data_IF_579589207863
#
_entry.id   IF_579589207863
#
_cell.length_a   1.000
_cell.length_b   1.000
_cell.length_c   1.000
_cell.angle_alpha   90.00
_cell.angle_beta   90.00
_cell.angle_gamma   90.00
#
_symmetry.space_group_name_H-M   'P 1'
#
loop_
_entity.id
_entity.type
_entity.pdbx_description
1 polymer ?
#
# COMPACT_ATOMS: atom_id res chain seq x y z
N UNK A 1 -7.89 -2.72 4.90
CA UNK A 1 -7.61 -3.36 3.73
C UNK A 1 -7.47 -4.86 3.50
N UNK A 2 -7.27 -4.37 2.33
CA UNK A 2 -6.99 -6.40 1.57
C UNK A 2 -5.34 -6.20 1.45
N UNK A 3 -4.71 -6.65 2.09
CA UNK A 3 -2.94 -6.63 2.33
C UNK A 3 -2.17 -6.98 0.59
N UNK A 4 -2.54 -5.80 -0.33
CA UNK A 4 -2.31 -6.49 -1.61
C UNK A 4 -0.76 -6.32 -1.90
N UNK A 5 -0.34 -7.33 -3.16
CA UNK A 5 1.25 -6.79 -2.89
C UNK A 5 1.66 -5.89 -3.83
N UNK A 6 0.74 -5.37 -4.75
CA UNK A 6 1.03 -3.91 -5.88
C UNK A 6 0.97 -3.06 -5.35
N UNK A 7 -0.26 -2.46 -4.36
CA UNK A 7 -0.45 -1.56 -3.57
C UNK A 7 1.06 -0.83 -2.91
N UNK A 8 1.69 -1.65 -2.02
CA UNK A 8 2.88 -1.01 -1.54
C UNK A 8 3.77 0.02 -2.93
N UNK A 9 3.65 -0.30 -4.06
CA UNK A 9 4.25 0.15 -4.95
C UNK A 9 4.19 1.59 -4.80
N UNK A 10 2.37 1.80 -4.72
CA UNK A 10 2.09 3.16 -5.06
C UNK A 10 2.05 4.12 -3.44
N UNK A 11 2.16 3.10 -2.35
CA UNK A 11 2.79 4.06 -1.41
C UNK A 11 4.25 4.60 -1.18
N UNK A 12 4.90 3.98 -1.94
CA UNK A 12 6.88 3.94 -1.95
C UNK A 12 6.18 5.29 -2.92
N UNK A 13 5.61 5.06 -3.94
CA UNK A 13 5.50 6.40 -4.87
C UNK A 13 5.47 7.91 -4.18
N UNK A 14 4.27 7.62 -3.68
CA UNK A 14 3.87 8.30 -2.46
C UNK A 14 4.92 9.07 -1.48
N UNK A 15 5.74 8.14 -1.23
CA UNK A 15 6.58 8.81 -0.38
C UNK A 15 6.33 8.20 1.10
N UNK A 16 5.15 7.43 1.57
CA UNK A 16 4.45 6.96 2.54
C UNK A 16 5.25 6.00 3.29
N UNK A 17 5.82 5.05 1.85
CA UNK A 17 6.78 3.62 2.43
C UNK A 17 7.62 3.71 1.77
N UNK A 18 9.04 3.13 2.43
CA UNK A 18 10.54 3.47 1.88
C UNK A 18 10.89 2.21 1.96
N UNK A 19 11.79 1.68 0.66
CA UNK A 19 12.31 0.09 0.56
C UNK A 19 13.75 0.55 1.21
N UNK A 20 14.41 -0.33 2.24
CA UNK A 20 15.94 0.33 2.62
C UNK A 20 16.76 -0.41 1.21
N UNK A 21 17.96 0.02 1.13
CA UNK A 21 18.87 -0.41 -0.54
C UNK A 21 18.94 -1.82 0.05
N UNK A 22 18.99 -2.53 0.74
CA UNK A 22 19.13 -3.89 1.00
C UNK A 22 17.61 -4.21 0.10
N UNK A 23 16.63 -4.23 0.79
CA UNK A 23 15.11 -4.53 0.23
C UNK A 23 15.33 -4.65 -0.77
N UNK A 24 15.30 -2.93 -1.28
CA UNK A 24 15.00 -2.19 -2.83
C UNK A 24 15.59 -3.67 -3.64
N UNK A 25 17.23 -3.48 -3.67
CA UNK A 25 17.96 -4.15 -4.69
C UNK A 25 17.61 -6.16 -4.34
N UNK A 26 16.89 -6.30 -3.57
CA UNK A 26 16.08 -7.52 -3.43
C UNK A 26 15.63 -8.08 -4.15
N UNK A 27 14.58 -6.96 -3.81
CA UNK A 27 13.08 -6.83 -4.47
C UNK A 27 13.24 -7.21 -6.00
N UNK A 28 14.48 -6.58 -6.77
CA UNK A 28 14.93 -6.13 -8.19
C UNK A 28 15.22 -7.46 -8.96
N UNK A 29 15.68 -8.13 -7.81
CA UNK A 29 15.84 -9.84 -8.26
C UNK A 29 15.02 -10.60 -9.13
N UNK A 30 13.74 -10.50 -8.50
CA UNK A 30 12.27 -11.01 -8.94
C UNK A 30 11.97 -12.11 -7.85
N UNK A 31 12.73 -12.23 -7.17
CA UNK A 31 12.96 -13.79 -6.20
C UNK A 31 11.22 -13.96 -5.52
N UNK A 32 10.98 -14.94 -6.15
CA UNK A 32 9.85 -15.40 -5.25
C UNK A 32 9.87 -15.99 -3.63
N UNK A 33 9.30 -15.10 -2.78
CA UNK A 33 9.45 -15.15 -1.33
C UNK A 33 8.43 -16.47 -1.45
N UNK A 34 8.43 -17.36 -0.07
CA UNK A 34 8.22 -18.51 0.56
C UNK A 34 6.43 -17.63 1.40
N UNK A 35 5.55 -17.60 1.46
CA UNK A 35 4.44 -17.53 2.14
C UNK A 35 4.57 -17.49 3.13
N UNK A 36 4.43 -15.96 3.90
CA UNK A 36 4.72 -15.64 5.49
C UNK A 36 6.42 -15.36 5.66
N UNK A 37 6.97 -14.97 4.40
CA UNK A 37 8.70 -14.81 4.86
C UNK A 37 8.42 -13.45 5.83
N UNK A 38 9.42 -13.20 6.62
CA UNK A 38 9.45 -11.73 7.19
C UNK A 38 9.30 -10.79 6.29
N UNK A 39 10.08 -10.42 5.22
CA UNK A 39 10.15 -9.48 4.17
C UNK A 39 8.64 -9.30 3.52
N UNK A 40 8.15 -10.24 3.45
CA UNK A 40 6.87 -10.22 2.60
C UNK A 40 5.71 -9.65 3.82
N UNK A 41 5.86 -9.90 5.00
CA UNK A 41 4.72 -9.59 5.86
C UNK A 41 5.19 -8.78 6.49
N UNK A 42 6.37 -7.99 6.63
CA UNK A 42 6.81 -6.64 7.15
C UNK A 42 6.05 -5.48 5.90
N UNK A 43 6.41 -6.01 4.66
CA UNK A 43 6.01 -4.54 3.73
C UNK A 43 4.10 -4.95 3.93
N UNK A 44 3.73 -5.89 3.90
CA UNK A 44 2.03 -5.72 3.85
C UNK A 44 2.11 -5.44 5.05
N UNK A 45 2.59 -5.30 6.52
CA UNK A 45 1.86 -4.84 7.95
C UNK A 45 2.34 -3.47 7.70
N UNK A 46 3.14 -2.95 6.87
CA UNK A 46 3.32 -1.91 6.99
C UNK A 46 2.68 -1.19 6.33
N UNK A 47 2.12 -1.87 5.56
CA UNK A 47 0.94 -0.83 4.18
C UNK A 47 -0.43 -0.89 4.85
N UNK A 48 -0.69 -1.99 5.70
CA UNK A 48 -2.05 -1.46 6.54
C UNK A 48 -2.05 -0.68 7.60
N UNK A 49 -0.54 -0.55 8.31
CA UNK A 49 -0.64 0.54 9.19
C UNK A 49 -0.55 1.56 8.31
N UNK A 50 -0.19 2.09 7.28
CA UNK A 50 -0.05 3.99 6.66
C UNK A 50 -1.36 3.94 6.28
N UNK A 51 -2.28 2.78 5.81
CA UNK A 51 -3.79 2.87 5.05
C UNK A 51 -4.30 3.44 6.47
N UNK A 52 -4.41 2.79 7.79
CA UNK A 52 -5.04 3.12 8.74
C UNK A 52 -4.44 4.46 9.46
N UNK A 53 -3.40 5.31 9.20
CA UNK A 53 -2.87 6.69 9.23
C UNK A 53 -3.55 7.34 8.19
N UNK A 54 -3.58 7.04 7.04
CA UNK A 54 -4.33 8.36 6.62
C UNK A 54 -5.76 8.01 6.47
N UNK A 55 -6.25 6.62 6.89
CA UNK A 55 -7.79 7.29 7.46
C UNK A 55 -7.72 8.09 8.47
N UNK A 56 -6.76 8.07 9.20
CA UNK A 56 -7.40 8.83 10.72
C UNK A 56 -6.70 10.53 9.85
N UNK A 57 -5.99 10.88 8.75
CA UNK A 57 -5.61 11.91 8.62
C UNK A 57 -6.46 12.52 7.56
N UNK A 58 -7.50 11.81 6.74
CA UNK A 58 -8.91 12.41 6.36
C UNK A 58 -9.71 12.37 7.28
N UNK A 59 -10.27 11.94 8.49
CA UNK A 59 -11.00 11.97 9.01
C UNK A 59 -10.57 13.21 9.79
N UNK A 60 -9.35 13.82 9.91
CA UNK A 60 -9.29 14.93 11.07
C UNK A 60 -9.56 16.06 9.75
N UNK A 61 -9.02 16.19 8.37
CA UNK A 61 -9.58 16.79 7.60
C UNK A 61 -10.07 17.24 7.03
N UNK A 62 -11.51 16.14 7.00
CA UNK A 62 -12.78 16.26 6.85
C UNK A 62 -14.01 17.44 7.93
N UNK A 63 -13.04 16.81 9.62
CA UNK A 63 -13.62 17.44 10.92
C UNK A 63 -13.28 19.17 10.30
N UNK A 64 -12.21 19.59 10.39
CA UNK A 64 -11.59 20.50 10.03
C UNK A 64 -11.97 21.49 9.07
N UNK A 65 -11.95 21.09 7.98
CA UNK A 65 -12.15 21.48 6.83
C UNK A 65 -13.51 21.67 5.89
N UNK A 66 -14.24 20.56 5.59
CA UNK A 66 -15.17 19.92 5.53
C UNK A 66 -16.50 19.32 6.70
N UNK A 67 -16.88 19.98 7.34
CA UNK A 67 -17.70 19.32 8.57
C UNK A 67 -19.12 19.29 8.17
N UNK A 68 -19.84 19.53 7.03
CA UNK A 68 -20.24 18.94 6.27
C UNK A 68 -20.46 17.65 5.63
N UNK A 69 -19.43 17.30 5.22
CA UNK A 69 -19.73 15.78 4.62
C UNK A 69 -19.32 14.38 6.12
N UNK A 70 -20.50 13.36 5.73
CA UNK A 70 -20.22 12.47 7.04
C UNK A 70 -19.39 11.76 6.78
N UNK A 71 -18.51 11.44 7.62
CA UNK A 71 -17.15 10.08 8.06
C UNK A 71 -17.61 8.64 7.99
N UNK A 72 -19.11 8.49 7.83
CA UNK A 72 -19.49 7.07 8.06
C UNK A 72 -18.82 6.01 6.77
N UNK A 73 -18.52 6.98 5.51
CA UNK A 73 -17.77 6.14 4.78
C UNK A 73 -16.20 6.22 4.47
N UNK A 74 -15.64 6.84 5.66
CA UNK A 74 -14.13 7.09 5.49
C UNK A 74 -14.19 6.13 6.14
N UNK A 75 -13.28 4.88 5.52
CA UNK A 75 -13.05 3.50 5.82
C UNK A 75 -11.26 3.45 4.91
N UNK A 76 -10.73 2.28 5.72
CA UNK A 76 -10.26 1.70 4.74
C UNK A 76 -10.04 0.83 3.60
N UNK A 77 -11.22 0.52 3.36
CA UNK A 77 -11.40 -0.19 2.35
C UNK A 77 -11.57 0.58 1.07
N UNK A 78 -12.35 1.59 0.85
CA UNK A 78 -12.42 3.06 0.24
C UNK A 78 -10.83 3.38 0.15
N UNK A 79 -9.94 3.51 0.83
CA UNK A 79 -8.72 4.30 0.67
C UNK A 79 -8.30 2.88 -0.06
N UNK A 80 -7.75 1.59 0.54
CA UNK A 80 -7.36 0.70 -0.44
C UNK A 80 -8.16 0.23 -2.47
N UNK A 81 -9.23 0.24 -1.99
CA UNK A 81 -9.65 0.65 -3.33
C UNK A 81 -9.19 1.48 -4.24
N UNK A 82 -9.29 2.59 -3.62
CA UNK A 82 -8.70 3.84 -4.67
C UNK A 82 -7.33 3.77 -4.90
N UNK A 83 -5.75 3.46 -3.98
CA UNK A 83 -4.84 3.29 -4.43
C UNK A 83 -4.82 1.93 -5.20
N UNK A 84 -5.70 0.80 -5.66
CA UNK A 84 -5.50 -0.20 -6.68
C UNK A 84 -6.09 0.19 -7.47
N UNK A 85 -7.13 1.47 -7.71
CA UNK A 85 -7.47 2.17 -9.05
C UNK A 85 -6.64 2.98 -9.44
N UNK A 86 -5.49 3.81 -8.67
CA UNK A 86 -4.36 4.28 -8.50
C UNK A 86 -3.42 4.05 -9.36
N UNK A 87 -3.04 2.65 -8.65
CA UNK A 87 -2.22 1.81 -9.57
C UNK A 87 -2.33 1.14 -10.68
N UNK A 88 -3.59 0.62 -11.12
CA UNK A 88 -4.11 0.47 -12.73
C UNK A 88 -3.52 1.62 -13.30
N UNK A 89 -4.23 2.79 -13.39
CA UNK A 89 -4.08 3.96 -13.84
C UNK A 89 -2.85 4.94 -14.29
N UNK A 90 -2.06 4.16 -13.27
CA UNK A 90 -0.31 4.75 -13.19
C UNK A 90 0.12 3.77 -13.36
N UNK A 91 -0.13 2.62 -14.41
CA UNK A 91 0.76 1.15 -14.46
C UNK A 91 2.20 1.95 -14.80
N UNK A 92 1.76 2.21 -15.76
CA UNK A 92 3.64 2.90 -16.52
C UNK A 92 4.41 3.83 -15.46
N UNK A 93 3.90 4.62 -14.90
CA UNK A 93 4.59 5.23 -13.70
C UNK A 93 5.25 4.16 -12.69
N UNK A 94 4.48 3.58 -12.44
CA UNK A 94 4.76 2.91 -11.01
C UNK A 94 5.85 1.55 -11.31
N UNK A 95 5.87 1.44 -12.58
CA UNK A 95 6.65 0.02 -13.46
C UNK A 95 8.04 -0.04 -13.01
N UNK A 96 8.86 0.66 -12.40
CA UNK A 96 10.05 0.70 -12.06
C UNK A 96 10.23 0.61 -10.68
N UNK A 97 9.19 0.52 -9.75
CA UNK A 97 9.27 0.21 -8.01
C UNK A 97 8.81 -1.53 -7.98
N UNK A 98 9.52 -2.08 -7.55
CA UNK A 98 10.05 -3.42 -7.37
C UNK A 98 8.25 -3.70 -7.11
N UNK A 99 7.83 -5.20 -6.08
CA UNK A 99 7.04 -5.41 -5.24
C UNK A 99 7.22 -6.78 -4.60
N UNK A 100 6.85 -7.49 -3.45
CA UNK A 100 7.20 -8.63 -3.41
C UNK A 100 6.63 -9.63 -4.34
N UNK A 101 6.91 -11.00 -4.71
CA UNK A 101 6.40 -11.82 -4.88
C UNK A 101 6.45 -12.77 -4.41
N UNK A 102 5.23 -13.60 -4.22
CA UNK A 102 4.46 -14.85 -3.00
C UNK A 102 3.94 -15.43 -4.09
N UNK A 103 3.99 -16.75 -3.58
CA UNK A 103 2.87 -17.85 -4.49
C UNK A 103 2.43 -18.30 -2.98
N UNK A 104 0.83 -18.14 -2.72
CA UNK A 104 0.24 -18.65 -1.82
C UNK A 104 -1.86 -18.56 -2.44
N UNK A 105 -2.41 -19.10 -1.28
CA UNK A 105 -3.47 -19.40 -1.97
C UNK A 105 -4.38 -18.29 -1.97
N UNK A 106 -3.99 -17.09 -1.42
CA UNK A 106 -4.43 -15.75 -1.96
C UNK A 106 -3.71 -15.02 -3.01
N UNK A 107 -2.75 -15.61 -3.65
CA UNK A 107 -2.38 -14.68 -4.95
C UNK A 107 -1.10 -15.93 -5.12
#
# INVERSE_FOLDING_TARGET
MFADYRIPQVLVHFGSLEYTSELMEFLKTDTILENGDPREVEIRGASIYIIEQVRDAVVKILKEQHPEISLDNVNSIVIDQYLWDYRRRHNADLEHIPFHKVLSIYY
#
